data_IF_330009451622
#
_entry.id   IF_330009451622
#
_cell.length_a   1.000
_cell.length_b   1.000
_cell.length_c   1.000
_cell.angle_alpha   90.00
_cell.angle_beta   90.00
_cell.angle_gamma   90.00
#
_symmetry.space_group_name_H-M   'P 1'
#
loop_
_entity.id
_entity.type
_entity.pdbx_description
1 polymer ?
#
# COMPACT_ATOMS: atom_id res chain seq x y z
N UNK A 1 3.09 -3.19 -25.36
CA UNK A 1 4.05 -3.52 -24.79
C UNK A 1 5.09 -2.87 -24.97
N UNK A 2 5.12 -2.03 -23.88
CA UNK A 2 5.97 -1.00 -23.67
C UNK A 2 7.54 -1.45 -23.47
N UNK A 3 8.44 -0.64 -23.84
CA UNK A 3 9.87 -0.94 -23.62
C UNK A 3 10.49 -0.59 -22.13
N UNK A 4 10.61 -1.39 -21.48
CA UNK A 4 10.92 -1.11 -19.91
C UNK A 4 12.83 -0.62 -20.57
N UNK A 5 13.10 0.62 -20.93
CA UNK A 5 14.20 1.28 -21.22
C UNK A 5 14.80 2.41 -20.79
N UNK A 6 14.83 2.09 -19.51
CA UNK A 6 15.44 2.79 -18.64
C UNK A 6 16.28 1.93 -17.44
N UNK A 7 17.53 1.90 -17.78
CA UNK A 7 18.06 1.29 -16.33
C UNK A 7 18.21 2.25 -15.18
N UNK A 8 17.91 1.31 -14.54
CA UNK A 8 17.65 1.38 -12.67
C UNK A 8 18.98 2.11 -12.31
N UNK A 9 19.06 3.19 -12.39
CA UNK A 9 20.28 3.64 -11.70
C UNK A 9 20.81 2.85 -10.48
N UNK A 10 21.84 2.40 -10.10
CA UNK A 10 22.56 1.63 -9.25
C UNK A 10 23.01 2.20 -7.81
N UNK A 11 23.14 3.80 -7.91
CA UNK A 11 23.31 4.60 -7.01
C UNK A 11 22.10 5.34 -5.88
N UNK A 12 20.97 5.02 -6.47
CA UNK A 12 19.89 5.56 -6.05
C UNK A 12 18.53 4.55 -5.04
N UNK A 13 18.41 4.19 -4.24
CA UNK A 13 17.04 3.20 -3.95
C UNK A 13 16.04 4.77 -4.03
N UNK A 14 15.15 4.05 -5.41
CA UNK A 14 13.96 4.58 -5.33
C UNK A 14 13.06 3.91 -5.00
N UNK A 15 12.47 4.74 -3.83
CA UNK A 15 11.21 4.12 -2.99
C UNK A 15 10.27 2.82 -3.37
N UNK A 16 10.56 2.05 -2.97
CA UNK A 16 9.91 0.46 -3.05
C UNK A 16 10.50 0.05 -4.29
N UNK A 17 11.93 0.06 -4.90
CA UNK A 17 12.34 -0.60 -5.70
C UNK A 17 13.84 -1.23 -5.38
N UNK A 18 13.89 -2.59 -5.14
CA UNK A 18 15.19 -3.17 -5.58
C UNK A 18 16.04 -3.33 -6.76
N UNK A 19 17.03 -3.10 -6.87
CA UNK A 19 17.89 -3.77 -7.95
C UNK A 19 18.14 -4.99 -7.89
N UNK A 20 17.93 -5.66 -9.32
CA UNK A 20 17.85 -6.86 -9.17
C UNK A 20 18.14 -7.44 -10.73
N UNK A 21 19.09 -8.56 -11.38
CA UNK A 21 19.64 -8.67 -12.75
C UNK A 21 18.45 -9.43 -13.03
N UNK A 22 18.04 -9.03 -14.50
CA UNK A 22 16.70 -9.48 -15.13
C UNK A 22 17.37 -10.20 -16.48
N UNK A 23 17.24 -11.67 -15.85
CA UNK A 23 17.67 -12.69 -17.42
C UNK A 23 16.41 -12.42 -18.60
N UNK A 24 16.36 -12.26 -19.90
CA UNK A 24 15.48 -12.06 -20.73
C UNK A 24 16.01 -12.83 -21.84
N UNK A 25 15.08 -13.53 -22.04
CA UNK A 25 14.63 -14.68 -22.99
C UNK A 25 14.03 -14.38 -24.16
N UNK A 26 14.94 -14.23 -25.67
CA UNK A 26 14.34 -13.95 -27.21
C UNK A 26 14.31 -14.73 -28.24
N UNK A 27 14.12 -14.76 -29.03
CA UNK A 27 13.99 -15.75 -30.46
C UNK A 27 15.78 -15.68 -30.94
N UNK A 28 16.47 -14.62 -30.20
CA UNK A 28 17.64 -14.28 -30.20
C UNK A 28 19.00 -14.64 -29.81
N UNK A 29 18.27 -15.71 -28.63
CA UNK A 29 19.02 -15.89 -27.62
C UNK A 29 19.01 -15.26 -26.02
N UNK A 30 19.38 -15.35 -25.26
CA UNK A 30 19.40 -14.73 -23.81
C UNK A 30 20.34 -13.31 -23.47
N UNK A 31 19.63 -12.54 -22.97
CA UNK A 31 20.40 -11.30 -22.53
C UNK A 31 19.90 -10.95 -21.12
N UNK A 32 21.33 -10.56 -20.56
CA UNK A 32 20.86 -10.10 -18.90
C UNK A 32 21.03 -8.38 -18.87
N UNK A 33 20.04 -8.44 -18.11
CA UNK A 33 19.90 -6.33 -18.33
C UNK A 33 19.55 -5.80 -16.83
N UNK A 34 20.04 -4.99 -16.12
CA UNK A 34 19.92 -4.05 -15.29
C UNK A 34 18.48 -3.89 -14.93
N UNK A 35 17.99 -4.21 -13.91
CA UNK A 35 16.55 -3.76 -13.75
C UNK A 35 15.93 -4.05 -12.57
N UNK A 36 14.97 -3.65 -11.77
CA UNK A 36 14.33 -3.90 -10.31
C UNK A 36 13.14 -3.85 -10.44
N UNK A 37 13.25 -4.83 -9.37
CA UNK A 37 11.87 -5.51 -8.82
C UNK A 37 11.13 -4.78 -7.96
N UNK A 38 9.61 -4.99 -7.72
CA UNK A 38 9.36 -4.05 -6.53
C UNK A 38 9.55 -4.70 -5.03
N UNK A 39 10.20 -4.33 -3.93
CA UNK A 39 10.10 -4.73 -3.05
C UNK A 39 8.56 -4.95 -2.29
N UNK A 40 8.38 -6.35 -1.53
CA UNK A 40 7.05 -6.44 -0.49
C UNK A 40 7.71 -7.09 0.53
N UNK A 41 7.14 -6.20 1.41
CA UNK A 41 7.85 -6.88 3.16
C UNK A 41 6.30 -6.70 3.74
N UNK A 42 6.20 -7.89 5.13
CA UNK A 42 5.18 -7.78 5.76
C UNK A 42 5.08 -6.44 6.78
N UNK A 43 3.31 -6.20 6.99
CA UNK A 43 3.52 -5.05 8.17
C UNK A 43 2.28 -5.81 8.90
N UNK A 44 2.43 -5.90 10.23
CA UNK A 44 1.95 -6.16 11.31
C UNK A 44 0.83 -5.12 11.65
N UNK A 45 -0.28 -5.29 11.83
CA UNK A 45 -1.28 -4.06 12.11
C UNK A 45 -1.72 -4.34 13.68
N UNK A 46 -2.24 -3.54 14.47
CA UNK A 46 -2.78 -3.46 15.57
C UNK A 46 -2.85 -2.90 15.83
N UNK A 47 -4.50 -2.84 16.70
CA UNK A 47 -5.23 -2.14 17.19
C UNK A 47 -5.43 -2.60 18.96
N UNK A 48 -5.12 -1.08 19.09
CA UNK A 48 -5.37 -1.45 20.97
C UNK A 48 -3.85 -2.69 21.65
N UNK A 49 -3.30 -2.57 21.01
CA UNK A 49 -2.37 -3.62 21.73
C UNK A 49 -2.16 -4.78 21.09
N UNK A 50 -3.69 -5.32 20.11
CA UNK A 50 -3.32 -6.55 19.33
C UNK A 50 -3.42 -6.72 18.23
N UNK A 51 -2.65 -7.67 17.62
CA UNK A 51 -2.45 -8.17 16.33
C UNK A 51 -4.11 -8.21 15.63
N UNK A 52 -4.07 -7.78 14.52
CA UNK A 52 -5.35 -7.17 13.56
C UNK A 52 -5.06 -8.03 12.27
N UNK A 53 -3.56 -7.81 11.82
CA UNK A 53 -3.43 -8.91 10.50
C UNK A 53 -1.72 -8.33 10.17
N UNK A 54 -1.58 -9.13 9.58
CA UNK A 54 -0.50 -9.07 8.59
C UNK A 54 -0.50 -8.75 7.26
N UNK A 55 -0.20 -7.30 6.52
CA UNK A 55 -0.45 -7.21 5.36
C UNK A 55 1.19 -7.34 4.29
N UNK A 56 0.93 -8.04 3.21
CA UNK A 56 1.98 -7.58 2.52
C UNK A 56 2.28 -6.27 1.55
N UNK A 57 3.29 -5.35 1.51
CA UNK A 57 3.03 -4.22 0.92
C UNK A 57 3.92 -3.86 0.24
N UNK A 58 4.30 -3.10 -0.40
CA UNK A 58 5.18 -1.37 -0.90
C UNK A 58 5.67 -0.75 0.10
N UNK A 59 7.15 -0.79 0.25
CA UNK A 59 7.01 0.76 1.09
C UNK A 59 6.71 1.95 1.46
N UNK A 60 6.32 2.70 1.92
CA UNK A 60 6.03 4.10 1.89
C UNK A 60 4.52 4.74 2.50
N UNK A 61 3.15 3.98 2.37
CA UNK A 61 1.89 4.64 3.24
C UNK A 61 1.80 3.70 3.95
N UNK A 62 2.60 3.14 5.31
CA UNK A 62 2.04 2.26 5.88
C UNK A 62 1.09 2.93 6.94
N UNK A 63 0.87 3.73 7.30
CA UNK A 63 0.01 4.40 8.04
C UNK A 63 -1.64 4.70 7.27
N UNK A 64 -1.28 4.81 6.32
CA UNK A 64 -2.62 5.57 5.58
C UNK A 64 -3.03 3.37 5.27
N UNK A 65 -2.23 2.95 4.79
CA UNK A 65 -2.61 1.56 4.55
C UNK A 65 -3.05 0.87 5.73
N UNK A 66 -2.67 1.40 7.12
CA UNK A 66 -3.43 0.16 8.25
C UNK A 66 -4.65 1.21 8.47
N UNK A 67 -5.19 2.21 8.61
CA UNK A 67 -5.95 3.44 8.93
C UNK A 67 -7.27 2.72 7.75
N UNK A 68 -6.81 2.62 6.27
CA UNK A 68 -7.77 2.13 5.54
C UNK A 68 -8.13 0.93 5.30
N UNK A 69 -7.13 -0.14 5.86
CA UNK A 69 -7.48 -1.54 6.26
C UNK A 69 -8.40 -1.68 7.61
N UNK A 70 -8.43 -0.72 8.36
CA UNK A 70 -8.68 -1.33 9.46
C UNK A 70 -10.69 -0.67 8.92
N UNK A 71 -10.61 0.22 8.46
CA UNK A 71 -11.86 0.74 8.20
C UNK A 71 -12.85 0.05 6.58
N UNK A 72 -12.00 -0.35 6.13
CA UNK A 72 -12.36 -1.32 4.70
C UNK A 72 -12.65 -2.56 5.25
N UNK A 73 -12.38 -3.32 6.36
CA UNK A 73 -12.22 -4.49 6.42
C UNK A 73 -13.42 -4.13 7.88
N UNK A 74 -14.44 -3.50 8.52
CA UNK A 74 -15.10 -3.13 9.58
C UNK A 74 -14.35 -3.10 10.74
N UNK A 75 -13.23 -2.88 11.30
CA UNK A 75 -12.32 -3.62 12.15
C UNK A 75 -12.63 -1.90 13.10
N UNK A 76 -12.57 -1.09 12.31
CA UNK A 76 -12.83 0.38 13.14
C UNK A 76 -13.97 0.92 12.23
N UNK A 77 -15.26 1.45 12.80
CA UNK A 77 -16.53 2.21 12.12
C UNK A 77 -16.28 3.39 11.59
N UNK A 78 -15.33 4.09 12.33
CA UNK A 78 -15.35 5.43 11.82
C UNK A 78 -13.76 6.14 12.44
N UNK A 79 -13.08 6.63 11.00
CA UNK A 79 -12.22 7.36 11.13
C UNK A 79 -12.12 8.10 12.82
N UNK A 80 -13.03 8.76 12.80
CA UNK A 80 -12.85 9.96 14.28
C UNK A 80 -12.80 9.31 15.55
N UNK A 81 -13.21 7.47 15.35
CA UNK A 81 -12.78 6.97 16.37
C UNK A 81 -11.07 6.56 16.57
N UNK A 82 -10.28 6.89 15.46
CA UNK A 82 -8.94 6.67 15.54
C UNK A 82 -8.44 7.41 16.72
N UNK A 83 -7.53 7.65 17.97
CA UNK A 83 -6.52 8.40 18.32
C UNK A 83 -5.57 8.72 18.20
N UNK A 84 -4.46 7.21 17.53
CA UNK A 84 -3.53 7.48 17.01
C UNK A 84 -2.91 6.14 15.68
N UNK A 85 -2.29 6.78 15.48
CA UNK A 85 -1.32 6.12 14.31
C UNK A 85 0.00 5.87 14.30
N UNK A 86 0.59 5.47 15.00
CA UNK A 86 1.98 4.94 15.09
C UNK A 86 2.40 3.63 14.16
N UNK A 87 3.46 3.81 13.34
CA UNK A 87 4.35 3.08 12.63
C UNK A 87 5.58 3.07 13.76
N UNK A 88 5.86 1.70 14.09
CA UNK A 88 6.63 1.50 14.92
C UNK A 88 8.19 0.95 14.14
N UNK A 89 9.14 1.31 14.92
CA UNK A 89 10.70 1.16 14.02
C UNK A 89 11.27 2.05 13.87
N UNK A 90 12.79 2.30 14.08
CA UNK A 90 13.88 3.16 13.57
C UNK A 90 13.74 2.86 12.31
N UNK A 91 14.12 4.40 11.19
CA UNK A 91 14.39 4.53 10.29
C UNK A 91 16.27 4.32 10.06
N UNK A 92 17.00 3.41 10.41
CA UNK A 92 18.47 3.29 10.48
C UNK A 92 18.49 1.81 10.35
N UNK A 93 18.93 1.45 9.42
CA UNK A 93 19.99 0.07 8.72
C UNK A 93 21.32 0.66 9.23
N UNK A 94 21.55 1.46 10.40
CA UNK A 94 22.77 1.47 10.50
C UNK A 94 22.91 1.23 12.19
N UNK A 95 24.21 0.62 12.66
CA UNK A 95 24.74 -0.08 14.06
C UNK A 95 24.07 -1.11 14.72
N UNK A 96 24.57 -2.10 15.04
CA UNK A 96 24.02 -3.17 15.79
C UNK A 96 23.44 -2.75 17.04
N UNK A 97 22.22 -2.56 17.22
CA UNK A 97 21.31 -2.71 18.45
C UNK A 97 21.27 -3.68 19.12
N UNK A 98 21.80 -4.32 20.28
CA UNK A 98 21.56 -5.27 21.26
C UNK A 98 19.81 -5.22 21.88
N UNK A 99 19.14 -5.34 20.86
CA UNK A 99 17.72 -5.32 20.95
C UNK A 99 17.39 -6.54 20.61
N UNK A 100 15.88 -7.11 21.17
CA UNK A 100 15.25 -7.92 20.54
C UNK A 100 14.70 -7.80 18.94
N UNK A 101 15.20 -8.73 18.05
CA UNK A 101 15.11 -8.51 16.57
C UNK A 101 13.24 -7.85 16.18
N UNK A 102 12.64 -8.40 17.42
CA UNK A 102 10.86 -8.23 16.93
C UNK A 102 10.76 -6.54 17.62
N UNK A 103 11.38 -5.99 18.35
CA UNK A 103 11.19 -4.58 19.23
C UNK A 103 11.35 -3.32 18.19
N UNK A 104 12.25 -3.44 16.95
CA UNK A 104 12.76 -2.95 16.05
C UNK A 104 12.52 -2.76 14.07
N UNK A 105 11.36 -3.72 14.35
CA UNK A 105 10.86 -3.83 13.42
C UNK A 105 10.07 -2.72 12.72
N UNK A 106 10.76 -2.18 11.70
CA UNK A 106 10.11 -1.06 10.58
C UNK A 106 8.52 -1.49 10.05
N UNK A 107 8.00 -2.89 10.29
CA UNK A 107 6.92 -3.59 9.72
C UNK A 107 5.57 -3.40 10.86
N UNK A 108 5.51 -2.91 11.55
CA UNK A 108 4.26 -2.67 12.48
C UNK A 108 3.66 -1.19 12.83
N UNK A 109 2.27 -1.35 12.43
CA UNK A 109 1.34 0.22 12.45
C UNK A 109 0.69 -0.21 13.75
N UNK A 110 0.55 0.53 14.99
CA UNK A 110 -0.15 0.56 15.94
C UNK A 110 -1.47 0.91 15.74
N UNK A 111 -2.82 1.22 15.60
CA UNK A 111 -3.65 2.02 15.95
C UNK A 111 -4.64 1.96 17.16
N UNK A 112 -4.55 3.27 17.33
CA UNK A 112 -5.19 2.94 18.63
C UNK A 112 -6.41 4.00 18.92
N UNK A 113 -7.41 3.88 19.58
CA UNK A 113 -8.80 3.88 19.39
C UNK A 113 -9.34 5.14 20.78
N UNK A 114 -9.66 5.83 20.48
CA UNK A 114 -10.28 6.77 21.53
C UNK A 114 -10.96 6.45 22.79
N UNK A 115 -11.29 6.66 23.75
CA UNK A 115 -11.86 6.26 24.90
C UNK A 115 -13.44 5.94 24.31
N UNK A 116 -13.62 4.76 24.77
CA UNK A 116 -15.36 4.22 24.37
C UNK A 116 -15.27 3.80 22.72
N UNK A 117 -14.77 3.96 21.74
CA UNK A 117 -14.76 2.90 20.99
C UNK A 117 -14.38 1.58 21.01
N UNK A 118 -14.29 0.72 20.42
CA UNK A 118 -14.03 -0.55 20.41
C UNK A 118 -13.62 -1.64 18.96
N UNK A 119 -12.46 -2.02 18.89
CA UNK A 119 -12.93 -2.49 17.66
C UNK A 119 -14.12 -3.79 17.30
N UNK A 120 -14.44 -3.86 16.27
CA UNK A 120 -15.17 -4.91 15.74
C UNK A 120 -14.54 -6.05 16.15
N UNK A 121 -15.42 -7.09 16.50
CA UNK A 121 -14.84 -8.84 16.39
C UNK A 121 -13.99 -9.22 15.51
N UNK A 122 -12.81 -9.07 15.64
CA UNK A 122 -11.81 -9.04 14.67
C UNK A 122 -12.17 -10.77 14.23
N UNK A 123 -11.02 -11.39 13.53
CA UNK A 123 -10.84 -12.88 13.03
C UNK A 123 -10.19 -13.58 14.37
N UNK A 124 -10.32 -14.83 14.68
CA UNK A 124 -10.15 -16.13 16.01
C UNK A 124 -8.78 -16.17 15.27
N UNK A 125 -8.12 -15.85 14.33
CA UNK A 125 -6.21 -15.85 13.73
C UNK A 125 -6.07 -14.56 13.26
N UNK A 126 -4.58 -14.32 13.71
CA UNK A 126 -4.17 -13.39 12.71
C UNK A 126 -3.82 -13.29 11.35
N UNK A 127 -5.20 -13.01 10.57
CA UNK A 127 -4.87 -13.45 9.01
C UNK A 127 -3.09 -12.79 8.21
N UNK A 128 -2.80 -13.37 7.06
CA UNK A 128 -1.98 -12.74 6.67
C UNK A 128 -2.62 -12.77 5.47
N UNK A 129 -2.59 -11.44 4.59
CA UNK A 129 -3.11 -11.15 3.72
C UNK A 129 -2.15 -10.26 2.59
N UNK A 130 -1.94 -11.24 1.20
CA UNK A 130 -1.39 -10.73 0.25
C UNK A 130 -1.73 -9.68 -0.50
N UNK A 131 -0.66 -9.73 -1.59
CA UNK A 131 -1.72 -9.03 -2.52
C UNK A 131 -2.38 -9.56 -4.23
N UNK A 132 -3.48 -10.34 -3.37
CA UNK A 132 -4.44 -11.26 -4.42
C UNK A 132 -5.23 -10.80 -3.37
N UNK A 133 -6.59 -10.24 -4.05
CA UNK A 133 -8.08 -10.28 -3.71
C UNK A 133 -8.66 -10.47 -2.07
N UNK A 134 -8.75 -9.52 -1.69
CA UNK A 134 -9.27 -9.88 0.02
C UNK A 134 -10.27 -10.61 0.26
N UNK A 135 -10.61 -10.83 1.70
CA UNK A 135 -11.88 -12.02 1.89
C UNK A 135 -13.15 -11.49 1.37
N UNK A 136 -13.09 -10.72 0.95
CA UNK A 136 -15.03 -10.51 1.10
C UNK A 136 -15.61 -10.52 -0.64
N UNK A 137 -16.08 -11.30 -0.86
CA UNK A 137 -16.82 -11.49 -1.82
C UNK A 137 -18.17 -10.45 -1.62
N UNK A 138 -18.12 -9.68 -3.26
CA UNK A 138 -18.95 -8.12 -3.37
C UNK A 138 -20.08 -7.95 -3.22
N UNK A 139 -21.11 -9.91 -2.80
CA UNK A 139 -22.25 -9.10 -2.45
C UNK A 139 -22.47 -9.01 -0.65
N UNK A 140 -21.38 -9.32 -0.12
CA UNK A 140 -21.26 -8.84 1.41
C UNK A 140 -20.58 -7.82 1.73
N UNK A 141 -20.37 -6.60 0.81
CA UNK A 141 -20.08 -5.61 0.69
C UNK A 141 -21.05 -4.50 0.71
N UNK A 142 -22.10 -5.11 -0.36
CA UNK A 142 -23.05 -3.67 -0.66
C UNK A 142 -24.36 -3.90 0.36
N UNK A 143 -24.47 -5.22 1.59
CA UNK A 143 -25.42 -5.12 2.41
C UNK A 143 -25.10 -3.69 3.20
N UNK A 144 -23.96 -2.96 3.52
CA UNK A 144 -23.53 -2.27 4.52
C UNK A 144 -22.69 -0.89 3.78
N UNK A 145 -22.84 -0.72 2.48
CA UNK A 145 -22.37 0.15 1.71
C UNK A 145 -23.79 1.43 1.56
N UNK A 146 -23.94 2.57 2.32
CA UNK A 146 -24.35 3.79 2.06
C UNK A 146 -24.61 4.66 0.65
N UNK A 147 -25.84 5.05 0.07
CA UNK A 147 -25.77 5.63 -1.27
C UNK A 147 -24.49 6.46 -0.98
N UNK A 148 -24.00 7.25 -2.07
CA UNK A 148 -22.80 8.63 -1.61
C UNK A 148 -24.04 10.13 -2.00
N UNK A 149 -24.54 10.55 -1.06
CA UNK A 149 -24.99 11.49 -1.59
C UNK A 149 -24.83 12.59 -2.17
N UNK A 150 -23.58 12.89 -2.53
CA UNK A 150 -22.31 14.03 -3.22
C UNK A 150 -22.44 13.84 -4.20
N UNK A 151 -23.11 14.57 -4.80
CA UNK A 151 -23.18 14.64 -7.25
C UNK A 151 -22.10 15.54 -7.45
N UNK A 152 -20.46 14.36 -7.09
CA UNK A 152 -19.86 15.03 -7.55
C UNK A 152 -19.57 14.95 -9.22
N UNK A 153 -19.64 16.04 -10.12
CA UNK A 153 -19.52 16.37 -11.28
C UNK A 153 -18.13 16.38 -11.89
N UNK A 154 -17.86 15.83 -13.18
CA UNK A 154 -16.64 16.29 -13.69
C UNK A 154 -16.76 15.62 -15.62
N UNK A 155 -16.52 16.44 -16.02
CA UNK A 155 -15.95 16.84 -17.16
C UNK A 155 -15.58 15.38 -17.83
N UNK A 156 -16.24 14.74 -19.09
CA UNK A 156 -15.83 13.54 -20.03
C UNK A 156 -14.22 13.66 -20.36
N UNK A 157 -14.06 14.94 -21.06
CA UNK A 157 -12.19 15.08 -21.49
C UNK A 157 -11.53 15.23 -19.92
N UNK A 158 -12.10 15.61 -19.27
CA UNK A 158 -10.83 15.50 -17.71
C UNK A 158 -10.81 14.04 -17.11
N UNK A 159 -11.74 13.03 -17.33
CA UNK A 159 -12.09 11.42 -16.79
C UNK A 159 -10.72 11.05 -17.62
N UNK A 160 -11.02 11.25 -18.90
CA UNK A 160 -10.17 10.66 -20.19
C UNK A 160 -8.68 10.85 -19.80
N UNK A 161 -8.29 12.31 -19.14
CA UNK A 161 -7.26 12.04 -18.71
C UNK A 161 -6.55 11.83 -17.87
N UNK A 162 -6.76 11.42 -16.86
CA UNK A 162 -6.49 10.85 -15.27
C UNK A 162 -5.77 9.52 -15.21
N UNK A 163 -6.19 8.64 -16.23
CA UNK A 163 -5.10 7.42 -16.02
C UNK A 163 -3.77 7.82 -16.52
N UNK A 164 -3.77 8.59 -17.04
CA UNK A 164 -2.21 9.19 -18.09
C UNK A 164 -1.39 10.06 -16.89
N UNK A 165 -2.39 10.84 -15.94
CA UNK A 165 -1.60 11.66 -14.64
C UNK A 165 -1.15 10.46 -13.75
N UNK A 166 -2.07 9.81 -13.27
CA UNK A 166 -1.80 8.56 -12.42
C UNK A 166 -0.63 7.80 -12.51
N UNK A 167 -0.40 7.35 -13.80
CA UNK A 167 0.78 6.56 -14.61
C UNK A 167 2.09 7.33 -14.11
N UNK A 168 1.91 8.85 -14.73
CA UNK A 168 2.98 9.90 -14.82
C UNK A 168 3.64 10.12 -13.37
N UNK A 169 2.59 9.66 -12.12
CA UNK A 169 3.14 9.96 -10.53
C UNK A 169 3.84 8.39 -9.60
N UNK A 170 3.71 7.26 -10.77
CA UNK A 170 3.86 6.08 -10.04
C UNK A 170 5.43 5.58 -10.75
N UNK A 171 6.81 6.23 -9.84
CA UNK A 171 8.17 5.70 -10.15
C UNK A 171 8.12 4.25 -9.98
N UNK A 172 7.79 4.08 -9.21
CA UNK A 172 7.87 1.92 -8.96
C UNK A 172 7.15 1.74 -10.22
N UNK A 173 5.97 1.82 -10.72
CA UNK A 173 5.57 1.04 -12.02
C UNK A 173 5.86 1.42 -12.72
N UNK A 174 6.31 2.25 -13.26
CA UNK A 174 7.37 3.26 -14.75
C UNK A 174 8.89 2.12 -14.74
N UNK A 175 9.13 2.02 -13.74
CA UNK A 175 10.76 1.18 -13.17
C UNK A 175 10.53 -0.30 -13.56
N UNK A 176 9.49 -0.67 -12.73
CA UNK A 176 9.63 -2.36 -12.36
C UNK A 176 8.40 -3.00 -12.75
N UNK A 177 7.43 -1.97 -13.18
CA UNK A 177 6.06 -2.61 -12.96
C UNK A 177 5.32 -3.47 -11.81
N UNK A 178 4.51 -4.47 -12.20
CA UNK A 178 4.13 -5.13 -11.25
C UNK A 178 3.56 -4.49 -10.01
N UNK A 179 3.11 -3.40 -9.82
CA UNK A 179 2.65 -3.08 -8.90
C UNK A 179 0.97 -1.89 -9.16
N UNK A 180 -0.22 -2.04 -8.46
CA UNK A 180 -1.03 -1.23 -8.13
C UNK A 180 -1.21 -0.11 -7.73
N UNK A 181 -1.91 0.91 -8.54
CA UNK A 181 -2.24 2.37 -7.65
C UNK A 181 -3.72 2.67 -7.95
N UNK A 182 -4.00 3.26 -6.50
CA UNK A 182 -4.65 4.61 -6.16
C UNK A 182 -4.37 5.97 -6.03
N UNK A 183 -5.68 6.36 -6.53
CA UNK A 183 -5.45 7.86 -6.56
C UNK A 183 -6.75 8.59 -6.36
N UNK A 184 -6.65 9.52 -5.82
CA UNK A 184 -7.97 10.73 -5.02
C UNK A 184 -7.52 11.95 -5.92
N UNK A 185 -8.83 12.28 -6.82
CA UNK A 185 -8.94 13.89 -7.78
C UNK A 185 -9.57 14.33 -7.33
N UNK A 186 -9.68 15.88 -7.75
CA UNK A 186 -10.68 16.49 -6.99
C UNK A 186 -11.32 16.60 -8.76
N UNK A 187 -12.41 17.68 -8.59
CA UNK A 187 -13.21 17.89 -10.00
C UNK A 187 -12.43 18.39 -10.97
N UNK A 188 -11.75 18.91 -11.43
CA UNK A 188 -10.86 19.25 -12.39
C UNK A 188 -9.86 18.71 -12.49
N UNK A 189 -10.13 16.97 -11.74
CA UNK A 189 -8.23 16.08 -12.28
C UNK A 189 -7.12 16.60 -12.11
N UNK A 190 -7.63 17.36 -11.24
CA UNK A 190 -6.01 17.13 -10.09
C UNK A 190 -5.81 16.78 -9.12
N UNK A 191 -4.63 16.02 -8.93
CA UNK A 191 -4.25 14.76 -8.40
C UNK A 191 -4.09 15.59 -6.60
N UNK A 192 -4.79 15.02 -5.61
CA UNK A 192 -4.83 15.17 -4.40
C UNK A 192 -3.82 13.83 -4.16
N UNK A 193 -4.12 13.16 -3.83
CA UNK A 193 -2.88 11.94 -3.73
C UNK A 193 -3.01 10.73 -4.67
N UNK A 194 -1.43 10.05 -4.61
CA UNK A 194 -1.34 8.54 -5.71
C UNK A 194 -0.81 8.05 -4.46
N UNK A 195 -1.37 6.59 -3.99
CA UNK A 195 -0.81 5.48 -3.75
C UNK A 195 -0.64 4.45 -4.17
#
# INVERSE_FOLDING_TARGET
>A
MRRFSHPAQRDRPQAGIMPWPIRRLTGEGMRILDGGVVIEEPLEVRIDGRPAAVLMRTPGLEKELAVGFCLGEGLVSRMADIALVQHCGQAVAHEEAETDPLDVSRNRVEVRLLPGASPAAGPDAVPLIRSGCGRSGAGTLVEHLQPVEDGVQMQWETLTHLPARLTRRQTAYRAAGGIHAAALFDRSGRVIVVC
#
